data_IF_768800806424
#
_entry.id   IF_768800806424
#
_cell.length_a   1.000
_cell.length_b   1.000
_cell.length_c   1.000
_cell.angle_alpha   90.00
_cell.angle_beta   90.00
_cell.angle_gamma   90.00
#
_symmetry.space_group_name_H-M   'P 1'
#
loop_
_entity.id
_entity.type
_entity.pdbx_description
1 polymer ?
#
# COMPACT_ATOMS: atom_id res chain seq x y z
N UNK A 1 -2.66 -0.97 13.38
CA UNK A 1 -2.78 0.46 13.17
C UNK A 1 -1.93 1.63 12.33
N UNK A 2 -0.96 1.08 12.05
CA UNK A 2 0.07 2.26 11.28
C UNK A 2 -0.44 2.48 9.70
N UNK A 3 -1.20 1.75 9.22
CA UNK A 3 -1.91 1.58 7.70
C UNK A 3 -3.44 2.72 7.79
N UNK A 4 -4.04 2.31 8.61
CA UNK A 4 -5.56 2.83 8.92
C UNK A 4 -5.41 4.82 8.94
N UNK A 5 -4.12 5.07 9.65
CA UNK A 5 -3.63 6.47 9.92
C UNK A 5 -3.14 6.83 8.38
N UNK A 6 -2.35 6.67 8.05
CA UNK A 6 -1.83 6.62 6.30
C UNK A 6 -2.99 6.70 5.64
N UNK A 7 -3.77 5.94 5.33
CA UNK A 7 -5.21 6.18 4.52
C UNK A 7 -5.79 7.14 5.09
N UNK A 8 -6.08 7.78 6.32
CA UNK A 8 -6.88 8.66 7.15
C UNK A 8 -6.16 9.81 6.24
N UNK A 9 -5.32 10.14 6.32
CA UNK A 9 -4.16 11.75 6.07
C UNK A 9 -3.95 11.65 4.49
N UNK A 10 -4.00 10.46 3.56
CA UNK A 10 -3.69 10.77 2.33
C UNK A 10 -4.97 11.32 1.84
N UNK A 11 -5.92 10.62 2.27
CA UNK A 11 -7.32 10.79 1.78
C UNK A 11 -8.09 12.31 2.34
N UNK A 12 -8.23 12.79 3.48
CA UNK A 12 -8.25 13.63 4.06
C UNK A 12 -7.35 15.24 3.23
N UNK A 13 -6.08 15.02 2.44
CA UNK A 13 -5.50 16.21 1.64
C UNK A 13 -5.57 16.18 0.30
N UNK A 14 -6.15 14.98 -0.15
CA UNK A 14 -6.66 15.21 -1.46
C UNK A 14 -7.67 15.08 -1.95
N UNK A 15 -8.93 15.09 -0.91
CA UNK A 15 -10.33 15.27 -1.18
C UNK A 15 -11.15 16.53 -0.22
N UNK A 16 -10.50 16.91 0.63
CA UNK A 16 -11.25 17.54 1.75
C UNK A 16 -12.53 17.02 2.04
N UNK A 17 -12.79 17.40 3.45
CA UNK A 17 -13.65 16.84 4.32
C UNK A 17 -15.05 17.35 3.64
N UNK A 18 -15.45 16.84 2.45
CA UNK A 18 -16.96 16.98 2.00
C UNK A 18 -17.80 15.35 2.29
N UNK A 19 -19.14 15.28 1.91
CA UNK A 19 -19.65 14.40 1.86
C UNK A 19 -19.87 13.05 0.98
N UNK A 20 -18.69 13.16 -0.38
CA UNK A 20 -18.22 12.42 -0.75
C UNK A 20 -17.26 11.40 -0.50
N UNK A 21 -16.55 11.99 0.91
CA UNK A 21 -15.64 11.51 1.54
C UNK A 21 -15.56 10.35 1.61
N UNK A 22 -16.55 9.64 2.38
CA UNK A 22 -16.26 7.96 2.77
C UNK A 22 -16.23 7.59 1.40
N UNK A 23 -17.48 7.75 0.17
CA UNK A 23 -17.15 6.90 -0.97
C UNK A 23 -15.42 6.96 -1.74
N UNK A 24 -14.71 8.33 -1.81
CA UNK A 24 -13.92 8.06 -2.40
C UNK A 24 -12.38 7.76 -1.74
N UNK A 25 -12.62 7.12 -0.31
CA UNK A 25 -11.81 6.84 0.96
C UNK A 25 -11.97 5.16 0.34
N UNK A 26 -13.45 4.18 0.28
CA UNK A 26 -13.56 2.79 0.02
C UNK A 26 -13.33 2.79 -1.17
N UNK A 27 -13.18 3.39 -2.47
CA UNK A 27 -12.46 2.92 -3.29
C UNK A 27 -11.31 3.19 -3.33
N UNK A 28 -10.69 3.68 -2.81
CA UNK A 28 -9.40 3.75 -2.97
C UNK A 28 -8.82 2.58 -2.29
N UNK A 29 -9.22 2.48 -0.96
CA UNK A 29 -8.84 1.48 -0.63
C UNK A 29 -9.05 0.20 -1.06
N UNK A 30 -9.93 0.06 -1.86
CA UNK A 30 -9.51 -1.15 -2.74
C UNK A 30 -9.12 -1.51 -3.78
N UNK A 31 -8.86 0.15 -4.53
CA UNK A 31 -7.73 0.03 -5.53
C UNK A 31 -6.57 -0.67 -4.98
N UNK A 32 -6.29 0.49 -3.84
CA UNK A 32 -4.40 -0.25 -3.33
C UNK A 32 -4.62 -1.66 -2.17
N UNK A 33 -5.70 -2.13 -2.08
CA UNK A 33 -5.68 -3.55 -2.13
C UNK A 33 -5.51 -4.52 -3.01
N UNK A 34 -6.10 -4.32 -3.74
CA UNK A 34 -6.51 -5.30 -4.66
C UNK A 34 -4.69 -5.07 -5.71
N UNK A 35 -4.23 -3.80 -5.44
CA UNK A 35 -2.94 -3.96 -6.23
C UNK A 35 -1.51 -4.29 -5.11
N UNK A 36 -1.59 -4.10 -4.11
CA UNK A 36 -0.93 -4.05 -3.12
C UNK A 36 -0.78 -6.00 -2.84
N UNK A 37 -1.79 -6.32 -2.54
CA UNK A 37 -1.68 -7.79 -2.51
C UNK A 37 -1.05 -9.07 -3.93
N UNK A 38 -1.40 -8.63 -5.03
CA UNK A 38 -0.49 -8.97 -6.20
C UNK A 38 0.90 -8.59 -5.72
N UNK A 39 1.20 -7.46 -5.67
CA UNK A 39 2.61 -6.22 -5.55
C UNK A 39 3.61 -7.53 -4.20
N UNK A 40 3.05 -7.34 -3.12
CA UNK A 40 3.50 -8.28 -2.22
C UNK A 40 3.75 -9.19 -2.40
N UNK A 41 3.30 -10.30 -2.97
CA UNK A 41 3.31 -11.56 -3.22
C UNK A 41 4.51 -11.94 -4.31
N UNK A 42 4.46 -10.91 -5.22
CA UNK A 42 5.39 -10.69 -6.48
C UNK A 42 6.82 -10.36 -5.71
N UNK A 43 6.50 -9.28 -5.19
CA UNK A 43 8.07 -8.26 -4.46
C UNK A 43 8.71 -9.14 -3.23
N UNK A 44 7.90 -9.70 -2.69
CA UNK A 44 8.44 -10.63 -1.38
C UNK A 44 9.52 -11.77 -1.90
N UNK A 45 9.22 -12.74 -3.09
CA UNK A 45 10.30 -13.76 -3.13
C UNK A 45 11.51 -12.79 -4.26
N UNK A 46 11.20 -11.48 -4.96
CA UNK A 46 12.38 -10.85 -5.47
C UNK A 46 13.38 -10.13 -4.65
N UNK A 47 12.21 -9.89 -3.68
CA UNK A 47 13.30 -9.20 -2.93
C UNK A 47 14.24 -10.04 -1.72
N UNK A 48 13.65 -11.13 -1.36
CA UNK A 48 14.08 -12.39 -1.16
C UNK A 48 15.12 -12.92 -1.57
N UNK A 49 15.44 -12.83 -2.96
CA UNK A 49 16.27 -13.59 -3.69
C UNK A 49 17.17 -12.18 -3.88
N UNK A 50 17.04 -10.85 -4.05
CA UNK A 50 17.96 -10.07 -3.79
C UNK A 50 18.91 -9.97 -2.53
N UNK A 51 18.20 -10.38 -1.50
CA UNK A 51 18.99 -10.38 -0.52
C UNK A 51 19.83 -11.58 -0.32
N UNK A 52 19.32 -12.92 -0.40
CA UNK A 52 20.26 -13.51 -0.77
C UNK A 52 21.59 -13.67 -1.72
N UNK A 53 21.47 -12.74 -2.54
CA UNK A 53 22.32 -12.34 -3.49
C UNK A 53 23.62 -11.20 -3.29
N UNK A 54 22.93 -10.33 -2.31
CA UNK A 54 23.58 -9.79 -1.65
C UNK A 54 24.17 -10.00 -0.43
N UNK A 55 23.89 -11.25 0.49
CA UNK A 55 24.61 -11.67 1.63
C UNK A 55 25.30 -13.01 1.13
N UNK A 56 25.04 -13.70 0.00
CA UNK A 56 25.98 -14.52 -0.76
C UNK A 56 27.09 -13.93 -0.85
N UNK A 57 27.82 -12.78 -1.11
CA UNK A 57 29.07 -12.63 -1.59
C UNK A 57 29.66 -12.65 -0.46
N UNK A 58 30.73 -13.77 -0.56
CA UNK A 58 31.92 -14.29 -0.16
C UNK A 58 32.91 -13.11 0.28
#
# INVERSE_FOLDING_TARGET
>A
MMISLMTFVITAVNVGFGADFLGRWLKAFAIAYVVGVPVIYFLAPVARRLTGRLVEMP
#
